data_IF_687267454677
#
_entry.id   IF_687267454677
#
_cell.length_a   1.000
_cell.length_b   1.000
_cell.length_c   1.000
_cell.angle_alpha   90.00
_cell.angle_beta   90.00
_cell.angle_gamma   90.00
#
_symmetry.space_group_name_H-M   'P 1'
#
loop_
_entity.id
_entity.type
_entity.pdbx_description
1 polymer ?
#
# COMPACT_ATOMS: atom_id res chain seq x y z
N UNK A 1 16.98 -7.84 4.48
CA UNK A 1 15.57 -8.25 4.17
C UNK A 1 15.50 -7.67 2.74
N UNK A 2 15.18 -8.82 1.64
CA UNK A 2 14.89 -9.08 0.89
C UNK A 2 13.89 -8.28 0.24
N UNK A 3 13.35 -7.52 -1.14
CA UNK A 3 12.31 -6.77 -1.13
C UNK A 3 11.17 -7.43 -1.61
N UNK A 4 11.02 -8.96 -1.84
CA UNK A 4 9.99 -9.98 -1.81
C UNK A 4 9.51 -10.03 -0.45
N UNK A 5 9.91 -9.67 0.93
CA UNK A 5 9.85 -10.17 2.13
C UNK A 5 9.13 -8.89 2.50
N UNK A 6 9.40 -7.81 2.28
CA UNK A 6 9.21 -6.46 2.50
C UNK A 6 7.44 -6.25 1.68
N UNK A 7 7.98 -6.73 0.79
CA UNK A 7 6.30 -6.54 -0.34
C UNK A 7 5.25 -7.56 0.61
N UNK A 8 5.64 -8.61 0.88
CA UNK A 8 4.60 -9.62 1.68
C UNK A 8 4.25 -9.22 2.94
N UNK A 9 4.77 -8.29 3.72
CA UNK A 9 4.63 -7.71 5.00
C UNK A 9 3.84 -6.29 4.82
N UNK A 10 4.18 -5.95 3.92
CA UNK A 10 3.96 -4.35 3.32
C UNK A 10 2.30 -4.71 2.95
N UNK A 11 2.10 -5.58 2.20
CA UNK A 11 0.77 -5.87 1.87
C UNK A 11 -0.05 -6.27 3.25
N UNK A 12 0.37 -6.90 4.23
CA UNK A 12 -0.18 -7.45 5.18
C UNK A 12 -1.03 -6.01 6.09
N UNK A 13 0.02 -5.14 6.12
CA UNK A 13 -0.17 -3.80 6.84
C UNK A 13 -0.75 -2.87 6.24
N UNK A 14 -1.20 -2.98 5.12
CA UNK A 14 -2.16 -2.50 4.21
C UNK A 14 -3.27 -3.16 4.03
N UNK A 15 -3.50 -4.50 4.17
CA UNK A 15 -4.53 -4.55 4.23
C UNK A 15 -5.66 -4.98 5.56
N UNK A 16 -5.05 -5.35 6.86
CA UNK A 16 -4.85 -4.82 8.25
C UNK A 16 -5.19 -3.23 8.27
N UNK A 17 -5.18 -1.88 8.02
CA UNK A 17 -4.87 -0.67 7.97
C UNK A 17 -6.12 -0.35 6.98
N UNK A 18 -6.62 -0.92 6.06
CA UNK A 18 -7.59 -0.39 4.76
C UNK A 18 -8.45 -1.48 4.62
N UNK A 19 -8.36 -2.74 4.77
CA UNK A 19 -9.62 -3.72 5.02
C UNK A 19 -9.68 -4.01 2.90
N UNK A 20 -8.42 -3.32 2.30
CA UNK A 20 -8.51 -3.56 0.97
C UNK A 20 -7.75 -5.08 0.53
N UNK A 21 -7.49 -5.73 -0.27
CA UNK A 21 -6.83 -6.26 -0.49
C UNK A 21 -7.37 -8.05 0.01
N UNK A 22 -7.91 -8.03 0.79
CA UNK A 22 -8.20 -8.87 1.67
C UNK A 22 -8.47 -10.34 1.66
N UNK A 23 -7.76 -11.49 1.39
CA UNK A 23 -8.31 -12.55 0.65
C UNK A 23 -9.32 -12.97 1.14
N UNK A 24 -10.19 -12.75 1.85
CA UNK A 24 -11.74 -13.21 2.35
C UNK A 24 -12.56 -12.79 1.86
N UNK A 25 -12.45 -11.68 0.84
CA UNK A 25 -13.28 -10.74 -0.08
C UNK A 25 -12.98 -10.89 -1.54
N UNK A 26 -13.47 -11.85 -2.12
CA UNK A 26 -12.79 -12.05 -3.25
C UNK A 26 -13.21 -11.31 -4.72
N UNK A 27 -13.96 -10.27 -4.79
CA UNK A 27 -14.42 -9.26 -5.70
C UNK A 27 -13.18 -9.53 -6.58
N UNK A 28 -13.06 -9.20 -8.01
CA UNK A 28 -12.18 -8.91 -9.00
C UNK A 28 -11.62 -7.76 -8.33
N UNK A 29 -10.67 -7.66 -7.92
CA UNK A 29 -9.68 -6.62 -7.19
C UNK A 29 -8.28 -7.15 -8.49
N UNK A 30 -7.93 -5.80 -8.70
CA UNK A 30 -6.22 -5.95 -9.15
C UNK A 30 -5.54 -4.97 -8.11
N UNK A 31 -4.84 -5.96 -7.07
CA UNK A 31 -4.08 -5.54 -6.50
C UNK A 31 -2.44 -5.75 -6.63
N UNK A 32 -1.86 -4.08 -6.74
CA UNK A 32 -0.50 -4.49 -7.30
C UNK A 32 0.54 -3.14 -6.09
N UNK A 33 1.58 -3.55 -5.64
CA UNK A 33 2.72 -3.28 -5.17
C UNK A 33 3.86 -3.28 -5.50
N UNK A 34 4.52 -1.60 -5.74
CA UNK A 34 5.80 -1.36 -6.39
C UNK A 34 6.51 -0.69 -5.43
N UNK A 35 7.57 -1.23 -4.96
CA UNK A 35 8.69 -0.40 -4.39
C UNK A 35 9.59 0.26 -5.43
N UNK A 36 9.22 1.88 -4.91
CA UNK A 36 10.07 3.04 -5.87
C UNK A 36 11.79 3.10 -5.81
N UNK A 37 12.31 3.33 -4.47
CA UNK A 37 13.26 3.30 -3.88
C UNK A 37 13.46 2.88 -2.71
N UNK A 38 14.21 2.26 -2.47
CA UNK A 38 15.29 1.81 -1.07
C UNK A 38 16.28 2.65 -0.93
N UNK A 39 16.38 3.64 0.12
CA UNK A 39 17.25 4.67 0.29
C UNK A 39 17.91 4.30 1.49
N UNK A 40 19.03 3.97 1.72
CA UNK A 40 19.82 3.70 3.13
C UNK A 40 20.47 5.21 3.70
N UNK A 41 19.55 4.98 4.95
CA UNK A 41 20.27 6.49 6.03
C UNK A 41 21.34 6.26 6.55
N UNK A 42 22.18 7.13 6.68
CA UNK A 42 23.73 6.70 7.86
C UNK A 42 23.61 6.22 9.35
N UNK A 43 21.87 6.44 9.79
CA UNK A 43 21.88 5.86 10.93
C UNK A 43 21.93 4.04 10.85
N UNK A 44 21.81 3.46 10.05
CA UNK A 44 21.79 2.23 10.01
C UNK A 44 20.42 1.75 9.45
N UNK A 45 19.65 2.88 9.63
CA UNK A 45 17.60 2.68 8.42
C UNK A 45 17.89 2.88 7.19
N UNK A 46 16.98 1.99 6.77
CA UNK A 46 16.27 2.07 5.11
C UNK A 46 14.81 2.68 5.14
N UNK A 47 14.75 3.40 4.28
CA UNK A 47 13.68 3.97 3.82
C UNK A 47 13.33 3.21 2.56
N UNK A 48 12.15 2.84 2.51
CA UNK A 48 11.96 2.02 1.20
C UNK A 48 10.59 2.99 0.85
N UNK A 49 10.63 3.69 -0.43
CA UNK A 49 9.43 4.17 -0.97
C UNK A 49 8.41 2.80 -1.46
N UNK A 50 7.43 3.33 -1.67
CA UNK A 50 6.12 2.44 -2.09
C UNK A 50 5.11 2.79 -2.88
N UNK A 51 4.76 2.37 -3.68
CA UNK A 51 3.45 2.57 -4.53
C UNK A 51 2.29 1.30 -4.29
N UNK A 52 1.62 1.70 -3.87
CA UNK A 52 0.39 0.35 -4.01
C UNK A 52 -1.14 1.59 -4.46
N UNK A 53 -1.22 0.14 -5.45
CA UNK A 53 -2.77 0.18 -6.65
C UNK A 53 -3.72 -0.70 -5.91
N UNK A 54 -4.85 -0.38 -5.64
CA UNK A 54 -5.88 -1.05 -5.46
C UNK A 54 -7.12 -1.03 -6.04
N UNK A 55 -7.46 -1.65 -7.06
CA UNK A 55 -8.62 -1.01 -8.39
C UNK A 55 -10.20 -2.28 -7.61
N UNK A 56 -11.10 -1.57 -6.91
CA UNK A 56 -11.97 -2.42 -6.53
C UNK A 56 -12.60 -3.24 -7.39
N UNK A 57 -12.78 -3.02 -8.69
CA UNK A 57 -13.88 -3.44 -9.74
C UNK A 57 -12.57 -3.40 -11.24
N UNK A 58 -12.16 -4.50 -11.17
CA UNK A 58 -10.93 -4.21 -12.15
C UNK A 58 -11.21 -4.35 -13.53
N UNK A 59 -12.87 -4.62 -13.81
CA UNK A 59 -13.84 -4.48 -15.32
C UNK A 59 -14.53 -3.63 -15.37
N UNK A 60 -14.99 -2.52 -14.36
CA UNK A 60 -15.86 -0.96 -14.21
C UNK A 60 -15.54 -0.58 -15.47
N UNK A 61 -16.36 0.54 -15.97
CA UNK A 61 -16.25 1.48 -16.68
C UNK A 61 -15.86 2.43 -16.27
N UNK A 62 -16.37 2.50 -14.63
CA UNK A 62 -15.90 3.56 -13.68
C UNK A 62 -14.63 3.67 -12.74
N UNK A 63 -13.92 4.37 -13.07
CA UNK A 63 -12.33 4.57 -12.61
C UNK A 63 -12.72 4.32 -11.12
N UNK A 64 -12.68 3.13 -10.20
CA UNK A 64 -12.61 2.68 -8.74
C UNK A 64 -11.22 2.38 -8.56
N UNK A 65 -10.11 2.89 -8.93
CA UNK A 65 -8.73 2.66 -8.83
C UNK A 65 -8.19 3.58 -7.53
N UNK A 66 -7.53 3.03 -6.16
CA UNK A 66 -6.84 3.97 -5.33
C UNK A 66 -5.48 3.44 -5.50
N UNK A 67 -4.88 4.79 -5.56
CA UNK A 67 -3.15 4.76 -5.31
C UNK A 67 -2.70 5.23 -4.26
N UNK A 68 -1.65 4.45 -3.79
CA UNK A 68 -1.31 5.61 -2.12
C UNK A 68 0.06 5.34 -2.48
N UNK A 69 0.45 6.37 -2.42
CA UNK A 69 2.03 6.28 -2.25
C UNK A 69 2.37 6.54 -0.83
N UNK A 70 3.69 6.00 -0.41
CA UNK A 70 3.74 5.64 1.27
C UNK A 70 5.33 5.38 1.14
N UNK A 71 5.77 5.64 2.53
CA UNK A 71 7.29 5.13 2.64
C UNK A 71 7.33 4.26 3.88
N UNK A 72 8.22 3.59 4.04
CA UNK A 72 8.36 2.60 5.18
C UNK A 72 9.96 2.50 5.53
N UNK A 73 10.07 2.88 6.63
CA UNK A 73 11.46 3.11 7.77
C UNK A 73 11.55 1.67 8.22
N UNK A 74 13.12 0.75 8.21
CA UNK A 74 13.43 -0.36 8.52
C UNK A 74 14.62 -0.23 9.19
N UNK A 75 14.88 -0.72 10.13
CA UNK A 75 15.55 -0.28 11.13
C UNK A 75 16.38 -1.65 11.47
N UNK A 76 17.27 -2.49 11.29
CA UNK A 76 17.70 -3.98 12.05
C UNK A 76 17.26 -4.99 11.68
N UNK A 77 16.47 -4.56 10.75
CA UNK A 77 15.32 -5.37 10.11
C UNK A 77 14.14 -5.89 10.42
N UNK A 78 14.01 -4.68 11.02
CA UNK A 78 12.21 -4.73 11.37
C UNK A 78 11.65 -3.41 11.13
N UNK A 79 10.02 -3.02 10.83
CA UNK A 79 9.65 -1.97 10.31
C UNK A 79 9.35 -1.07 11.72
N UNK A 80 10.11 0.31 11.05
CA UNK A 80 9.40 1.39 12.77
C UNK A 80 8.42 2.29 12.28
N UNK A 81 8.21 2.39 11.05
CA UNK A 81 7.26 3.21 10.29
C UNK A 81 6.84 2.88 9.20
N UNK A 82 5.36 2.89 9.06
CA UNK A 82 4.89 3.15 7.59
C UNK A 82 3.97 4.30 7.43
N UNK A 83 4.58 5.10 6.48
CA UNK A 83 3.35 6.24 6.42
C UNK A 83 2.60 6.10 4.79
N UNK A 84 1.53 6.50 4.90
CA UNK A 84 0.90 6.29 3.49
C UNK A 84 -0.09 7.60 3.31
N UNK A 85 0.07 7.82 1.79
CA UNK A 85 -1.14 8.40 1.74
C UNK A 85 -1.78 8.02 0.49
N UNK A 86 -3.14 8.39 0.66
CA UNK A 86 -4.11 8.19 -0.59
C UNK A 86 -4.12 9.74 -1.94
N UNK A 87 -2.71 8.89 -3.14
CA UNK A 87 -2.33 10.48 -4.04
C UNK A 87 -3.76 10.35 -5.30
N UNK A 88 -4.30 9.07 -5.65
CA UNK A 88 -5.65 9.68 -6.41
C UNK A 88 -6.46 8.36 -5.50
N UNK A 89 -7.99 8.79 -5.87
CA UNK A 89 -9.18 8.20 -5.74
C UNK A 89 -9.93 8.19 -7.12
N UNK A 90 -10.07 7.06 -7.72
CA UNK A 90 -10.68 7.08 -8.86
C UNK A 90 -12.48 8.04 -8.64
N UNK A 91 -12.80 8.59 -9.73
CA UNK A 91 -14.13 9.07 -9.76
C UNK A 91 -15.25 8.33 -9.50
N UNK A 92 -15.56 7.20 -9.28
CA UNK A 92 -16.36 6.41 -8.96
C UNK A 92 -16.15 5.46 -7.46
N UNK A 93 -14.87 5.98 -6.77
CA UNK A 93 -14.56 6.13 -5.66
C UNK A 93 -15.22 6.86 -4.63
N UNK A 94 -16.53 6.08 -4.35
CA UNK A 94 -17.08 6.86 -3.16
C UNK A 94 -16.47 6.48 -1.66
N UNK A 95 -15.47 7.50 -1.27
CA UNK A 95 -15.10 7.37 -0.01
C UNK A 95 -15.75 8.38 1.27
N UNK A 96 -16.50 7.82 1.61
CA UNK A 96 -16.86 8.57 3.04
C UNK A 96 -16.02 7.99 4.39
N UNK A 97 -14.97 8.48 4.06
CA UNK A 97 -13.98 8.27 5.33
C UNK A 97 -14.59 9.15 6.89
N UNK A 98 -14.92 8.57 7.77
CA UNK A 98 -15.73 9.44 8.66
C UNK A 98 -14.35 9.02 9.49
N UNK A 99 -13.55 9.80 10.18
CA UNK A 99 -12.86 9.74 11.22
C UNK A 99 -13.53 9.63 12.42
N UNK A 100 -13.41 8.46 13.07
CA UNK A 100 -14.06 8.96 14.96
C UNK A 100 -13.08 8.90 15.80
#
# INVERSE_FOLDING_TARGET
MNESQIKEKLLELIHSKTGWGNPLRPHCEIEDLYIRTIQECPDGKQIATFRYIFDEDGFSQYDKTHVFDGSLTIAGGNFIKIEMEEVHAGVATIRRYKPK
#
